data_IF_877933172271
#
_entry.id   IF_877933172271
#
_cell.length_a   1.000
_cell.length_b   1.000
_cell.length_c   1.000
_cell.angle_alpha   90.00
_cell.angle_beta   90.00
_cell.angle_gamma   90.00
#
_symmetry.space_group_name_H-M   'P 1'
#
loop_
_entity.id
_entity.type
_entity.pdbx_description
1 polymer ?
#
# COMPACT_ATOMS: atom_id res chain seq x y z
N UNK A 1 17.18 9.52 -18.56
CA UNK A 1 16.36 8.94 -17.68
C UNK A 1 17.14 8.21 -16.47
N UNK A 2 18.44 8.19 -16.17
CA UNK A 2 19.64 8.05 -15.26
C UNK A 2 19.95 9.22 -14.34
N UNK A 3 19.66 10.46 -14.94
CA UNK A 3 20.05 11.34 -13.94
C UNK A 3 18.99 12.14 -13.07
N UNK A 4 17.78 11.56 -13.43
CA UNK A 4 17.15 11.32 -12.09
C UNK A 4 17.74 11.74 -10.41
N UNK A 5 17.08 12.37 -9.13
CA UNK A 5 18.06 12.18 -8.17
C UNK A 5 17.96 10.67 -7.41
N UNK A 6 17.05 9.90 -7.60
CA UNK A 6 16.76 9.20 -6.89
C UNK A 6 18.13 8.15 -6.63
N UNK A 7 18.00 7.86 -8.29
CA UNK A 7 19.16 7.42 -8.82
C UNK A 7 20.72 7.90 -8.52
N UNK A 8 21.06 9.07 -8.76
CA UNK A 8 22.39 9.61 -8.02
C UNK A 8 22.48 9.78 -6.75
N UNK A 9 21.50 9.44 -5.70
CA UNK A 9 21.37 9.74 -4.71
C UNK A 9 21.77 8.33 -3.73
N UNK A 10 21.15 7.11 -4.48
CA UNK A 10 21.38 5.56 -4.35
C UNK A 10 23.12 5.28 -4.83
N UNK A 11 23.61 6.12 -5.52
CA UNK A 11 25.21 5.91 -5.88
C UNK A 11 26.07 6.48 -4.25
N UNK A 12 25.35 7.06 -3.24
CA UNK A 12 26.28 7.21 -1.95
C UNK A 12 26.06 5.75 -1.52
N UNK A 13 25.27 4.70 -1.41
CA UNK A 13 25.17 3.92 -0.81
C UNK A 13 26.69 3.01 -0.94
N UNK A 14 26.80 2.85 0.55
CA UNK A 14 28.13 2.12 0.89
C UNK A 14 27.95 0.26 0.29
N UNK A 15 26.50 0.19 0.14
CA UNK A 15 26.52 -1.30 0.43
C UNK A 15 26.11 -1.79 -1.54
N UNK A 16 26.79 -2.53 -1.85
CA UNK A 16 26.83 -3.53 -2.67
C UNK A 16 26.20 -5.14 -2.53
N UNK A 17 24.85 -4.53 -2.69
CA UNK A 17 23.51 -5.96 -3.19
C UNK A 17 23.92 -6.51 -4.38
N UNK A 18 23.54 -7.35 -4.96
CA UNK A 18 23.58 -8.63 -5.94
C UNK A 18 22.27 -8.02 -6.64
N UNK A 19 21.82 -8.50 -7.86
CA UNK A 19 20.54 -9.03 -8.16
C UNK A 19 19.50 -9.44 -7.21
N UNK A 20 19.73 -11.11 -6.93
CA UNK A 20 18.97 -11.65 -6.47
C UNK A 20 18.69 -11.72 -5.23
N UNK A 21 19.71 -10.85 -3.92
CA UNK A 21 19.85 -10.54 -2.72
C UNK A 21 18.65 -9.46 -2.55
N UNK A 22 19.16 -8.46 -3.61
CA UNK A 22 17.97 -6.98 -3.33
C UNK A 22 16.41 -7.78 -3.24
N UNK A 23 15.70 -8.03 -3.98
CA UNK A 23 14.41 -8.47 -3.83
C UNK A 23 14.20 -9.25 -2.42
N UNK A 24 15.03 -10.25 -2.41
CA UNK A 24 14.75 -10.89 -0.91
C UNK A 24 15.37 -10.34 0.72
N UNK A 25 15.91 -9.34 0.34
CA UNK A 25 15.79 -8.34 1.77
C UNK A 25 14.73 -7.27 1.72
N UNK A 26 14.37 -7.03 0.21
CA UNK A 26 13.43 -6.22 0.69
C UNK A 26 11.99 -6.85 1.12
N UNK A 27 11.68 -8.54 1.03
CA UNK A 27 11.01 -9.22 1.59
C UNK A 27 11.18 -9.15 3.11
N UNK A 28 12.18 -9.56 2.96
CA UNK A 28 12.89 -9.17 4.61
C UNK A 28 12.32 -8.19 5.35
N UNK A 29 12.73 -7.00 4.91
CA UNK A 29 11.93 -5.86 5.42
C UNK A 29 10.17 -6.05 5.73
N UNK A 30 9.71 -6.14 4.87
CA UNK A 30 7.95 -6.68 5.40
C UNK A 30 7.98 -7.61 6.32
N UNK A 31 8.87 -8.88 5.84
CA UNK A 31 7.99 -9.80 6.80
C UNK A 31 8.63 -9.53 8.46
N UNK A 32 10.16 -8.93 8.64
CA UNK A 32 10.40 -8.46 9.82
C UNK A 32 9.41 -7.23 10.56
N UNK A 33 9.10 -6.32 9.88
CA UNK A 33 8.29 -5.52 10.23
C UNK A 33 6.92 -5.60 10.86
N UNK A 34 6.47 -6.75 9.75
CA UNK A 34 5.36 -7.10 10.46
C UNK A 34 5.27 -8.17 11.76
N UNK A 35 5.98 -8.99 11.41
CA UNK A 35 6.33 -10.02 12.59
C UNK A 35 7.00 -9.25 13.85
N UNK A 36 7.29 -7.87 13.97
CA UNK A 36 7.73 -7.20 15.41
C UNK A 36 6.78 -6.39 15.35
N UNK A 37 5.62 -5.73 14.66
CA UNK A 37 4.39 -5.09 14.45
C UNK A 37 3.15 -6.37 15.66
N UNK A 38 3.02 -7.27 14.82
CA UNK A 38 2.08 -8.59 15.00
C UNK A 38 2.55 -9.36 16.78
N UNK A 39 4.35 -9.08 17.07
CA UNK A 39 4.58 -9.63 18.45
C UNK A 39 4.24 -8.85 19.86
N UNK A 40 4.52 -7.25 19.43
CA UNK A 40 4.33 -5.84 20.35
C UNK A 40 2.55 -6.05 20.12
N UNK A 41 1.94 -6.41 19.15
CA UNK A 41 0.74 -6.00 19.53
C UNK A 41 -0.55 -7.49 20.52
N UNK A 42 0.12 -8.67 19.86
CA UNK A 42 -0.29 -9.81 20.30
C UNK A 42 0.00 -10.50 21.96
N UNK A 43 1.60 -10.35 21.96
CA UNK A 43 1.96 -10.77 23.13
C UNK A 43 1.86 -9.72 24.07
N UNK A 44 2.00 -8.61 23.82
CA UNK A 44 1.58 -7.70 25.17
C UNK A 44 0.09 -7.88 25.61
N UNK A 45 -0.85 -7.95 24.46
CA UNK A 45 -1.87 -8.19 24.92
C UNK A 45 -2.69 -9.50 25.56
N UNK A 46 -1.95 -10.26 25.47
CA UNK A 46 -1.88 -11.67 26.28
C UNK A 46 -1.61 -11.24 27.20
N UNK A 47 -0.14 -10.97 27.91
CA UNK A 47 0.63 -10.75 29.30
C UNK A 47 -0.02 -9.97 29.67
N UNK A 48 -0.84 -8.77 29.24
CA UNK A 48 -1.51 -7.93 30.38
C UNK A 48 -2.97 -8.65 31.09
N UNK A 49 -3.13 -9.31 29.88
CA UNK A 49 -4.73 -9.87 30.15
C UNK A 49 -4.09 -10.61 31.77
N UNK A 50 -2.75 -11.45 31.45
CA UNK A 50 -2.90 -12.53 32.48
C UNK A 50 -1.80 -11.87 33.57
N UNK A 51 -1.65 -10.43 34.07
CA UNK A 51 -1.21 -9.41 34.86
C UNK A 51 -2.40 -9.15 35.53
N UNK A 52 -3.31 -9.02 34.47
CA UNK A 52 -4.66 -7.96 35.29
C UNK A 52 -5.20 -8.76 35.89
N UNK A 53 -5.21 -10.67 35.76
CA UNK A 53 -6.37 -11.43 36.36
C UNK A 53 -5.54 -11.40 37.95
N UNK A 54 -4.47 -10.90 38.05
CA UNK A 54 -4.07 -10.49 39.40
C UNK A 54 -4.27 -9.77 40.28
N UNK A 55 -5.15 -9.09 40.07
CA UNK A 55 -5.79 -7.68 41.19
C UNK A 55 -6.53 -7.55 41.29
N UNK A 56 -6.75 -8.79 41.88
CA UNK A 56 -8.53 -8.25 42.87
C UNK A 56 -9.77 -8.58 41.57
N UNK A 57 -10.80 -8.14 41.99
CA UNK A 57 -11.83 -7.49 41.37
C UNK A 57 -11.71 -6.45 39.96
N UNK A 58 -10.92 -5.70 40.85
CA UNK A 58 -10.77 -4.40 39.28
C UNK A 58 -9.96 -4.83 38.14
N UNK A 59 -8.84 -5.74 38.77
CA UNK A 59 -7.50 -6.45 38.00
C UNK A 59 -8.90 -7.28 37.06
N UNK A 60 -9.51 -8.23 37.77
CA UNK A 60 -11.03 -9.05 36.69
C UNK A 60 -11.59 -8.57 35.40
N UNK A 61 -11.95 -6.90 36.08
CA UNK A 61 -12.99 -6.41 35.13
C UNK A 61 -11.57 -5.48 34.29
N UNK A 62 -10.57 -5.54 33.89
CA UNK A 62 -9.38 -4.70 33.51
C UNK A 62 -8.99 -6.42 32.18
N UNK A 63 -9.08 -7.39 32.51
CA UNK A 63 -8.97 -8.25 32.21
C UNK A 63 -9.80 -8.66 31.27
N UNK A 64 -10.97 -8.70 31.54
CA UNK A 64 -11.85 -8.82 30.81
C UNK A 64 -12.30 -7.80 29.70
N UNK A 65 -11.87 -6.75 30.15
CA UNK A 65 -12.40 -5.56 28.77
C UNK A 65 -10.74 -5.62 27.53
N UNK A 66 -9.54 -6.47 28.05
CA UNK A 66 -8.61 -6.48 27.53
C UNK A 66 -8.69 -7.68 26.52
N UNK A 67 -9.36 -8.80 27.15
CA UNK A 67 -10.18 -9.83 26.19
C UNK A 67 -11.19 -9.35 25.09
N UNK A 68 -11.59 -8.52 25.17
CA UNK A 68 -12.72 -8.01 24.47
C UNK A 68 -12.06 -7.03 23.21
N UNK A 69 -10.66 -6.73 23.61
CA UNK A 69 -9.78 -6.17 22.48
C UNK A 69 -8.92 -6.84 21.70
N UNK A 70 -8.82 -7.93 22.76
CA UNK A 70 -8.25 -9.19 22.03
C UNK A 70 -8.96 -9.80 20.99
N UNK A 71 -10.60 -10.02 21.05
CA UNK A 71 -11.53 -10.86 20.18
C UNK A 71 -11.43 -9.52 19.17
N UNK A 72 -11.48 -8.25 18.94
CA UNK A 72 -11.58 -7.55 18.15
C UNK A 72 -10.71 -7.27 17.35
N UNK A 73 -9.15 -7.77 17.51
CA UNK A 73 -8.08 -7.50 16.81
C UNK A 73 -7.93 -9.12 16.00
N UNK A 74 -8.80 -9.91 16.71
CA UNK A 74 -9.23 -11.26 15.54
C UNK A 74 -10.09 -11.04 14.45
N UNK A 75 -11.00 -10.30 14.92
CA UNK A 75 -11.87 -10.53 13.93
C UNK A 75 -11.78 -9.12 12.84
N UNK A 76 -11.39 -9.57 11.40
CA UNK A 76 -11.40 -9.25 10.38
C UNK A 76 -12.05 -7.89 10.32
N UNK A 77 -13.24 -8.05 10.04
CA UNK A 77 -14.33 -6.83 10.07
C UNK A 77 -14.24 -5.45 11.14
N UNK A 78 -13.11 -5.62 12.10
CA UNK A 78 -12.89 -4.75 13.22
C UNK A 78 -12.34 -3.45 12.59
N UNK A 79 -13.14 -2.13 12.84
CA UNK A 79 -12.17 -1.41 12.78
C UNK A 79 -11.05 -1.11 13.86
N UNK A 80 -10.69 -1.57 14.94
CA UNK A 80 -9.16 -2.01 15.89
C UNK A 80 -8.54 -2.58 15.20
N UNK A 81 -8.97 -3.68 14.66
CA UNK A 81 -7.64 -4.26 13.67
C UNK A 81 -7.35 -4.01 13.11
N UNK A 82 -8.50 -3.13 11.61
CA UNK A 82 -7.96 -2.37 10.74
C UNK A 82 -6.53 -1.54 11.04
N UNK A 83 -6.98 -0.52 11.93
CA UNK A 83 -5.89 0.46 12.42
C UNK A 83 -4.52 -0.16 13.30
N UNK A 84 -4.38 -0.97 13.63
CA UNK A 84 -3.30 -1.80 14.09
C UNK A 84 -2.82 -2.46 12.82
N UNK A 85 -2.94 -2.95 11.49
CA UNK A 85 -2.75 -3.67 10.40
C UNK A 85 -1.91 -2.23 9.78
N UNK A 86 -2.37 -1.01 9.92
CA UNK A 86 -2.07 0.08 8.89
C UNK A 86 -0.98 0.15 9.78
N UNK A 87 -1.02 0.66 11.29
CA UNK A 87 0.23 0.73 11.80
C UNK A 87 1.48 0.10 11.72
N UNK A 88 1.30 -1.39 11.53
CA UNK A 88 2.48 -2.63 11.16
C UNK A 88 2.94 -1.90 9.85
N UNK A 89 2.95 -1.10 8.73
CA UNK A 89 3.29 -0.55 8.04
C UNK A 89 4.38 0.63 8.24
N UNK A 90 4.12 1.00 9.56
CA UNK A 90 5.71 2.14 10.53
C UNK A 90 6.16 1.41 10.80
N UNK A 91 5.80 -0.07 10.92
CA UNK A 91 7.13 -0.97 11.95
C UNK A 91 7.96 -1.90 10.77
N UNK A 92 7.81 -1.67 9.31
CA UNK A 92 7.92 -2.12 7.91
C UNK A 92 8.79 -0.76 7.70
N UNK A 93 8.15 0.62 7.61
CA UNK A 93 9.07 1.39 6.93
C UNK A 93 10.03 1.57 8.54
N UNK A 94 10.21 1.61 9.45
CA UNK A 94 11.25 2.04 10.14
C UNK A 94 12.20 0.99 10.06
N UNK A 95 12.03 -0.80 9.76
CA UNK A 95 13.23 -1.46 9.45
C UNK A 95 13.99 -0.47 7.69
N UNK A 96 13.22 -0.23 7.64
CA UNK A 96 13.84 0.03 5.68
C UNK A 96 14.58 1.74 6.70
N UNK A 97 14.21 2.70 7.37
CA UNK A 97 14.65 3.26 7.51
C UNK A 97 16.19 3.44 8.36
N UNK A 98 16.13 2.25 9.07
CA UNK A 98 17.02 1.98 10.45
C UNK A 98 18.26 1.16 9.34
N UNK A 99 17.71 0.41 8.01
CA UNK A 99 18.82 -0.25 7.03
C UNK A 99 19.15 0.66 6.36
N UNK A 100 19.18 1.49 6.00
CA UNK A 100 19.30 2.75 4.97
C UNK A 100 20.09 4.05 5.70
N UNK A 101 20.15 3.94 7.05
CA UNK A 101 20.74 4.66 7.53
C UNK A 101 21.81 3.93 8.37
N UNK A 102 21.71 3.12 8.83
CA UNK A 102 22.60 2.51 9.59
C UNK A 102 23.72 1.39 8.85
N UNK A 103 23.14 1.17 7.84
CA UNK A 103 23.79 -0.09 6.65
C UNK A 103 24.66 0.47 5.41
N UNK A 104 23.05 0.85 4.97
CA UNK A 104 23.28 1.58 3.59
C UNK A 104 24.04 2.70 4.20
N UNK A 105 24.61 3.69 5.23
CA UNK A 105 25.18 4.58 5.59
C UNK A 105 24.48 5.54 4.47
N UNK A 106 23.28 5.87 4.19
CA UNK A 106 23.25 7.05 3.49
C UNK A 106 21.65 7.63 4.00
N UNK A 107 21.23 9.14 3.81
CA UNK A 107 20.18 10.09 4.22
C UNK A 107 19.31 8.93 3.55
N UNK A 108 18.13 9.42 4.56
CA UNK A 108 16.40 8.62 4.48
C UNK A 108 15.99 9.75 3.35
N UNK A 109 16.23 11.00 2.94
CA UNK A 109 15.83 11.47 2.45
C UNK A 109 16.48 10.81 0.78
N UNK A 110 17.04 10.03 0.49
CA UNK A 110 17.83 9.18 -0.52
C UNK A 110 16.69 8.19 -0.96
N UNK A 111 15.64 7.94 -0.44
CA UNK A 111 14.58 7.03 -0.72
C UNK A 111 13.12 8.03 -1.44
N UNK A 112 13.71 9.00 -1.88
CA UNK A 112 12.48 9.80 -2.79
C UNK A 112 12.10 10.86 -1.57
N UNK A 113 12.15 11.00 -0.28
CA UNK A 113 11.99 12.03 0.84
C UNK A 113 12.01 13.29 0.26
N UNK A 114 12.10 13.84 -0.52
CA UNK A 114 12.36 14.94 -1.10
C UNK A 114 11.67 16.28 0.14
N UNK A 115 12.02 17.65 0.06
CA UNK A 115 11.22 18.24 0.73
C UNK A 115 10.16 19.36 -0.22
N UNK A 116 10.80 19.46 -1.12
CA UNK A 116 10.51 20.47 -2.22
C UNK A 116 8.97 19.58 -2.68
N UNK A 117 8.08 20.86 -2.58
CA UNK A 117 6.75 20.63 -2.62
C UNK A 117 6.50 19.31 -2.46
N UNK A 118 6.83 18.93 -1.37
CA UNK A 118 6.27 17.55 -0.73
C UNK A 118 4.91 17.37 -0.65
N UNK A 119 3.89 18.45 -0.14
CA UNK A 119 2.54 18.72 0.09
C UNK A 119 1.68 18.76 -1.10
N UNK A 120 2.23 19.34 -2.29
CA UNK A 120 1.81 19.81 -3.35
C UNK A 120 1.65 17.98 -4.22
N UNK A 121 2.83 17.58 -4.12
CA UNK A 121 3.27 16.39 -4.79
C UNK A 121 2.20 14.99 -4.26
N UNK A 122 1.85 15.18 -2.85
CA UNK A 122 1.50 14.05 -2.17
C UNK A 122 -0.19 14.55 -2.63
N UNK A 123 -0.51 15.70 -2.59
CA UNK A 123 -2.18 16.33 -3.00
C UNK A 123 -2.28 15.87 -4.43
N UNK A 124 -1.69 15.74 -4.90
CA UNK A 124 -1.72 15.68 -6.42
C UNK A 124 -1.61 14.41 -6.86
N UNK A 125 -0.85 13.24 -6.22
CA UNK A 125 -0.76 11.68 -6.14
C UNK A 125 -2.09 11.59 -5.04
N UNK A 126 -2.40 11.93 -4.53
CA UNK A 126 -4.11 11.55 -3.78
C UNK A 126 -5.04 11.86 -5.06
N UNK A 127 -5.41 12.88 -5.26
CA UNK A 127 -6.12 13.18 -6.30
C UNK A 127 -6.10 12.57 -7.60
N UNK A 128 -4.94 12.16 -8.01
CA UNK A 128 -4.97 11.18 -9.46
C UNK A 128 -5.56 10.18 -8.62
N UNK A 129 -4.85 9.02 -7.63
CA UNK A 129 -5.28 8.11 -6.82
C UNK A 129 -7.19 7.88 -6.88
N UNK A 130 -7.56 8.94 -6.04
CA UNK A 130 -9.19 8.96 -6.34
C UNK A 130 -9.86 8.91 -7.22
N UNK A 131 -9.02 9.63 -8.51
CA UNK A 131 -9.69 9.75 -9.86
C UNK A 131 -9.91 8.38 -10.67
N UNK A 132 -8.52 7.52 -10.46
CA UNK A 132 -8.18 6.14 -11.30
C UNK A 132 -9.14 5.32 -10.46
N UNK A 133 -9.54 5.52 -8.80
CA UNK A 133 -10.01 4.43 -8.83
C UNK A 133 -11.27 4.96 -8.95
N UNK A 134 -12.26 6.03 -8.71
CA UNK A 134 -13.44 6.50 -9.10
C UNK A 134 -13.84 6.36 -10.68
N UNK A 135 -12.80 6.42 -11.58
CA UNK A 135 -12.87 5.91 -13.07
C UNK A 135 -13.22 4.74 -13.49
N UNK A 136 -12.81 3.66 -12.44
CA UNK A 136 -12.46 1.98 -12.36
C UNK A 136 -13.92 1.51 -11.41
N UNK A 137 -14.36 2.01 -10.45
CA UNK A 137 -16.04 1.85 -10.24
C UNK A 137 -16.93 2.42 -10.87
N UNK A 138 -16.86 3.84 -11.35
CA UNK A 138 -17.71 4.14 -11.95
C UNK A 138 -18.32 3.57 -13.28
N UNK A 139 -17.33 3.03 -14.31
CA UNK A 139 -16.79 1.64 -14.98
C UNK A 139 -17.46 0.53 -14.94
N UNK A 140 -17.34 0.20 -13.58
CA UNK A 140 -17.94 -1.21 -13.45
C UNK A 140 -19.27 -1.42 -12.92
N UNK A 141 -20.13 0.33 -12.49
CA UNK A 141 -21.40 0.77 -12.18
C UNK A 141 -22.15 0.71 -13.48
N UNK A 142 -21.39 1.28 -14.40
CA UNK A 142 -21.93 1.76 -16.00
C UNK A 142 -22.21 0.04 -16.63
N UNK A 143 -21.51 -0.48 -16.01
CA UNK A 143 -21.60 -2.13 -16.82
C UNK A 143 -22.52 -2.65 -15.84
N UNK A 144 -23.16 -2.23 -14.53
CA UNK A 144 -23.55 -3.49 -13.77
C UNK A 144 -23.54 -4.21 -13.35
N UNK A 145 -21.72 -4.19 -12.38
CA UNK A 145 -21.18 -4.85 -11.89
C UNK A 145 -20.50 -4.18 -10.48
N UNK A 146 -21.52 -3.52 -9.98
CA UNK A 146 -21.29 -2.79 -8.89
C UNK A 146 -22.48 -2.41 -8.17
N UNK A 147 -23.45 -2.45 -7.37
CA UNK A 147 -24.34 -1.62 -6.63
C UNK A 147 -24.04 -1.13 -5.93
N UNK A 148 -24.67 -0.33 -5.46
CA UNK A 148 -24.51 0.41 -3.77
C UNK A 148 -25.84 -0.06 -2.89
N UNK A 149 -25.27 -1.20 -1.78
CA UNK A 149 -25.99 -1.87 -0.37
C UNK A 149 -26.60 -0.60 -0.02
N UNK A 150 -25.68 -0.05 0.59
CA UNK A 150 -25.68 1.06 2.00
C UNK A 150 -25.47 1.95 2.14
N UNK A 151 -25.59 3.33 2.53
CA UNK A 151 -24.67 4.54 3.50
C UNK A 151 -24.68 4.98 4.11
N UNK A 152 -23.77 5.03 5.15
CA UNK A 152 -23.45 5.06 6.57
C UNK A 152 -22.73 6.54 6.89
N UNK A 153 -24.00 7.63 7.57
CA UNK A 153 -23.43 8.90 7.39
C UNK A 153 -23.48 9.50 8.96
N UNK A 154 -23.35 8.65 9.57
CA UNK A 154 -23.39 8.72 11.49
C UNK A 154 -22.08 9.33 11.61
N UNK A 155 -22.36 10.51 12.92
CA UNK A 155 -21.09 11.05 13.54
C UNK A 155 -19.57 9.72 13.42
N UNK A 156 -20.34 8.49 13.92
CA UNK A 156 -18.69 7.55 14.15
C UNK A 156 -18.34 7.31 12.66
N UNK A 157 -18.77 6.83 11.88
CA UNK A 157 -18.47 7.00 10.73
C UNK A 157 -17.40 7.79 9.83
N UNK A 158 -17.95 8.95 9.69
CA UNK A 158 -17.54 9.96 9.30
C UNK A 158 -16.14 10.61 10.12
N UNK A 159 -16.08 10.19 11.39
CA UNK A 159 -14.75 10.58 12.15
C UNK A 159 -14.04 9.20 11.70
N UNK A 160 -14.06 8.39 11.67
CA UNK A 160 -13.80 6.94 11.65
C UNK A 160 -12.71 6.75 10.19
N UNK A 161 -13.73 7.23 9.07
CA UNK A 161 -12.67 7.85 7.28
C UNK A 161 -12.21 8.53 7.63
N UNK A 162 -12.42 9.95 7.70
CA UNK A 162 -11.25 10.81 8.27
C UNK A 162 -10.10 10.61 9.33
N UNK A 163 -10.30 9.40 9.92
CA UNK A 163 -9.32 8.80 10.79
C UNK A 163 -7.85 8.44 10.19
N UNK A 164 -8.82 7.57 9.07
CA UNK A 164 -7.72 6.47 8.69
C UNK A 164 -7.09 7.30 7.28
N UNK A 165 -7.17 8.21 6.70
CA UNK A 165 -6.30 9.06 5.84
C UNK A 165 -4.90 8.58 5.89
N UNK A 166 -4.65 9.51 6.98
CA UNK A 166 -3.09 9.00 7.34
C UNK A 166 -2.33 8.09 7.64
N UNK A 167 -3.33 6.90 7.75
CA UNK A 167 -2.97 5.43 8.07
C UNK A 167 -3.27 4.79 6.43
N UNK A 168 -3.54 5.03 5.35
CA UNK A 168 -3.51 4.16 4.46
C UNK A 168 -2.67 5.13 3.26
N UNK A 169 -2.17 6.52 3.60
CA UNK A 169 -1.33 7.51 3.47
C UNK A 169 0.21 6.60 3.77
N UNK A 170 0.61 5.99 5.05
CA UNK A 170 1.59 5.31 5.69
C UNK A 170 1.03 4.18 4.86
N UNK A 171 0.21 3.33 4.87
CA UNK A 171 0.30 2.02 4.16
C UNK A 171 0.94 1.79 2.77
N UNK A 172 0.88 2.52 1.56
CA UNK A 172 1.30 3.42 0.48
C UNK A 172 2.21 3.46 0.58
N UNK A 173 2.18 4.46 1.43
CA UNK A 173 4.00 5.17 1.58
C UNK A 173 5.43 4.26 1.77
N UNK A 174 4.56 3.00 2.62
CA UNK A 174 5.90 1.83 2.94
C UNK A 174 6.26 1.02 2.01
N UNK A 175 4.68 0.89 1.35
CA UNK A 175 4.52 -0.44 0.43
C UNK A 175 5.79 0.49 -0.78
N UNK A 176 5.21 1.40 -1.24
CA UNK A 176 6.25 1.84 -2.41
C UNK A 176 7.72 2.65 -2.27
N UNK A 177 8.17 2.43 -1.03
CA UNK A 177 9.32 2.82 -0.33
C UNK A 177 10.30 1.30 -0.37
N UNK A 178 9.59 0.57 -0.16
CA UNK A 178 10.04 -1.00 -0.42
C UNK A 178 10.44 -1.13 -1.92
N UNK A 179 9.12 -0.98 -2.67
CA UNK A 179 9.18 -1.74 -3.70
C UNK A 179 9.93 -0.70 -5.02
N UNK A 180 9.69 0.79 -4.82
CA UNK A 180 10.04 1.70 -5.73
C UNK A 180 11.35 2.55 -5.19
N UNK A 181 11.04 3.50 -3.81
CA UNK A 181 12.23 4.23 -3.82
C UNK A 181 13.57 3.22 -2.97
N UNK A 182 13.70 1.95 -2.44
CA UNK A 182 14.60 1.28 -2.24
C UNK A 182 15.18 0.35 -3.17
N UNK A 183 14.00 -1.03 -3.43
CA UNK A 183 14.53 -1.37 -4.58
C UNK A 183 14.87 -1.16 -5.46
N UNK A 184 13.78 -0.38 -6.02
CA UNK A 184 14.49 0.03 -7.94
C UNK A 184 15.51 0.79 -8.16
N UNK A 185 15.91 1.37 -7.70
CA UNK A 185 17.45 2.44 -7.37
C UNK A 185 18.27 1.13 -7.38
N UNK A 186 18.52 0.18 -6.01
CA UNK A 186 19.48 -0.93 -6.45
C UNK A 186 19.33 -1.62 -7.40
N UNK A 187 18.54 -2.22 -7.96
CA UNK A 187 18.09 -3.12 -9.12
C UNK A 187 18.47 -2.50 -10.42
N UNK A 188 18.59 -0.78 -10.71
CA UNK A 188 18.67 -0.35 -11.92
C UNK A 188 20.47 0.45 -11.52
N UNK A 189 21.11 -0.22 -10.67
CA UNK A 189 22.55 -0.20 -10.33
C UNK A 189 23.30 -1.39 -10.92
N UNK A 190 22.15 -2.43 -10.88
CA UNK A 190 22.84 -3.70 -11.54
C UNK A 190 22.85 -4.06 -12.72
N UNK A 191 21.69 -3.18 -13.44
CA UNK A 191 21.09 -4.00 -14.45
C UNK A 191 20.69 -3.12 -15.49
N UNK A 192 19.84 -2.68 -16.50
CA UNK A 192 18.74 -1.70 -16.86
C UNK A 192 17.50 -1.49 -16.42
N UNK A 193 17.35 0.22 -16.15
CA UNK A 193 15.98 0.74 -16.18
C UNK A 193 14.51 -0.44 -16.02
N UNK A 194 14.72 -0.60 -17.51
CA UNK A 194 13.55 -1.62 -17.59
C UNK A 194 13.50 -3.08 -16.62
N UNK A 195 14.42 -3.54 -16.99
CA UNK A 195 14.64 -4.75 -16.04
C UNK A 195 14.86 -4.55 -14.06
N UNK A 196 15.18 -3.56 -14.07
CA UNK A 196 14.81 -3.48 -12.71
C UNK A 196 12.99 -2.39 -12.79
N UNK A 197 12.41 -2.11 -13.30
CA UNK A 197 11.18 -2.01 -13.35
C UNK A 197 10.11 -3.14 -13.17
N UNK A 198 10.36 -3.68 -13.92
CA UNK A 198 9.81 -5.43 -14.33
C UNK A 198 10.28 -6.29 -13.11
N UNK A 199 11.46 -6.50 -12.66
CA UNK A 199 11.49 -7.29 -11.54
C UNK A 199 10.98 -6.18 -10.07
N UNK A 200 11.11 -4.95 -9.74
CA UNK A 200 10.20 -4.35 -8.97
C UNK A 200 8.42 -4.65 -8.76
N UNK A 201 8.04 -4.86 -10.20
CA UNK A 201 6.93 -4.75 -10.09
C UNK A 201 6.14 -6.35 -10.08
N UNK A 202 6.78 -7.22 -10.42
CA UNK A 202 6.95 -8.69 -9.98
C UNK A 202 6.82 -8.95 -8.37
N UNK A 203 8.50 -7.92 -7.67
CA UNK A 203 8.43 -8.76 -6.60
C UNK A 203 6.99 -7.80 -5.30
N UNK A 204 6.17 -6.73 -6.36
CA UNK A 204 5.10 -5.92 -5.73
C UNK A 204 4.16 -7.19 -5.96
N UNK A 205 3.56 -7.63 -6.29
CA UNK A 205 2.79 -8.11 -7.24
C UNK A 205 2.75 -9.74 -5.88
N UNK A 206 3.87 -10.46 -5.96
CA UNK A 206 4.42 -11.59 -4.84
C UNK A 206 4.38 -11.10 -3.49
N UNK A 207 4.29 -9.96 -3.03
CA UNK A 207 3.96 -9.57 -1.60
C UNK A 207 2.67 -9.92 -1.43
N UNK A 208 1.80 -10.09 -2.45
CA UNK A 208 0.27 -10.38 -2.54
C UNK A 208 -0.45 -11.60 -2.50
N UNK A 209 0.45 -12.30 -3.41
CA UNK A 209 0.16 -13.93 -2.90
C UNK A 209 -0.35 -14.04 -1.88
N UNK A 210 -0.39 -13.78 -0.93
CA UNK A 210 -1.11 -14.44 0.65
C UNK A 210 -2.43 -14.07 0.95
N UNK A 211 -2.83 -12.99 0.07
CA UNK A 211 -3.68 -12.41 -0.13
C UNK A 211 -5.05 -12.94 -0.62
N UNK A 212 -6.41 -13.06 0.76
CA UNK A 212 -7.78 -13.56 0.24
C UNK A 212 -8.40 -13.39 -1.24
N UNK A 213 -8.38 -14.57 -1.96
CA UNK A 213 -9.20 -13.92 -3.46
C UNK A 213 -8.52 -13.52 -4.29
N UNK A 214 -7.15 -14.08 -4.38
CA UNK A 214 -6.11 -13.71 -5.13
C UNK A 214 -6.58 -14.69 -6.89
N UNK A 215 -6.40 -13.82 -7.66
CA UNK A 215 -6.75 -14.51 -8.76
C UNK A 215 -5.73 -14.18 -10.08
N UNK A 216 -5.38 -14.87 -11.34
CA UNK A 216 -4.29 -14.59 -11.90
C UNK A 216 -4.61 -12.96 -12.76
N UNK A 217 -5.95 -12.68 -12.75
CA UNK A 217 -5.88 -10.97 -13.19
C UNK A 217 -5.88 -10.12 -12.44
N UNK A 218 -5.87 -10.28 -11.00
CA UNK A 218 -5.38 -9.79 -9.65
C UNK A 218 -3.92 -9.78 -9.65
N UNK A 219 -3.18 -10.60 -10.17
CA UNK A 219 -1.62 -10.86 -10.63
C UNK A 219 -1.15 -9.68 -11.29
N UNK A 220 -1.84 -9.87 -12.30
CA UNK A 220 -1.85 -8.88 -13.36
C UNK A 220 -1.83 -7.59 -13.15
N UNK A 221 -2.91 -7.40 -12.75
CA UNK A 221 -3.30 -5.73 -12.01
C UNK A 221 -2.58 -5.60 -11.14
N UNK A 222 -2.02 -5.98 -10.04
CA UNK A 222 -0.75 -5.45 -8.93
C UNK A 222 0.71 -5.50 -9.90
N UNK A 223 0.92 -6.43 -10.84
CA UNK A 223 2.55 -6.07 -11.64
C UNK A 223 2.03 -4.61 -12.44
N UNK A 224 0.95 -4.70 -13.05
CA UNK A 224 0.49 -2.98 -14.00
C UNK A 224 0.45 -1.84 -13.25
N UNK A 225 0.07 -2.03 -11.96
CA UNK A 225 -0.05 -1.12 -10.87
C UNK A 225 1.77 -0.91 -10.28
N UNK A 226 2.48 -1.96 -10.49
CA UNK A 226 3.89 -1.27 -9.74
C UNK A 226 4.64 -0.95 -11.29
N UNK A 227 3.86 -1.39 -12.82
CA UNK A 227 4.97 -0.74 -13.70
C UNK A 227 4.01 0.95 -13.44
N UNK A 228 3.09 1.13 -13.46
CA UNK A 228 2.86 2.21 -13.45
C UNK A 228 2.90 3.20 -12.41
N UNK A 229 3.65 2.95 -10.84
CA UNK A 229 4.11 3.39 -9.98
C UNK A 229 5.41 3.66 -10.29
N UNK A 230 5.96 2.69 -10.82
CA UNK A 230 7.91 2.97 -11.17
C UNK A 230 7.83 3.87 -12.51
N UNK A 231 6.90 4.34 -13.35
CA UNK A 231 6.80 5.35 -13.95
C UNK A 231 6.43 6.18 -13.48
N UNK A 232 5.45 6.17 -12.50
CA UNK A 232 5.23 7.78 -12.04
C UNK A 232 6.30 8.66 -11.12
N UNK A 233 7.22 7.39 -10.43
CA UNK A 233 8.47 7.63 -9.58
C UNK A 233 9.66 8.47 -10.37
N UNK A 234 9.60 7.73 -11.44
CA UNK A 234 10.71 8.38 -12.22
C UNK A 234 10.18 9.68 -13.31
N UNK A 235 9.32 9.53 -13.52
CA UNK A 235 8.74 10.90 -13.91
C UNK A 235 9.13 11.81 -12.71
N UNK A 236 8.28 11.71 -11.77
CA UNK A 236 8.09 13.09 -10.43
C UNK A 236 9.62 12.93 -9.88
N UNK A 237 10.23 11.74 -9.82
CA UNK A 237 11.53 11.85 -8.84
C UNK A 237 11.03 12.26 -7.17
N UNK A 238 9.97 11.67 -7.07
CA UNK A 238 10.01 11.79 -5.47
C UNK A 238 8.69 11.01 -5.22
N UNK A 239 8.87 10.20 -4.19
CA UNK A 239 8.04 8.84 -3.25
C UNK A 239 6.42 9.55 -3.25
N UNK A 240 6.45 11.04 -2.61
CA UNK A 240 5.29 12.24 -2.30
C UNK A 240 3.76 11.63 -3.11
N UNK A 241 4.31 10.95 -4.02
CA UNK A 241 3.55 11.23 -5.53
C UNK A 241 2.62 9.84 -5.45
N UNK A 242 3.79 8.95 -5.64
CA UNK A 242 3.44 7.43 -5.19
C UNK A 242 2.44 6.90 -4.12
N UNK A 243 3.13 7.71 -2.95
CA UNK A 243 2.40 7.32 -1.60
C UNK A 243 1.34 7.80 -1.88
N UNK A 244 0.56 9.44 -2.52
CA UNK A 244 -0.47 9.48 -2.29
C UNK A 244 -1.37 8.78 -3.25
N UNK A 245 -1.33 8.62 -4.51
CA UNK A 245 -1.61 7.57 -5.20
C UNK A 245 -2.15 6.04 -4.68
N UNK A 246 -1.59 5.88 -4.51
CA UNK A 246 -1.34 4.14 -3.53
C UNK A 246 -2.55 4.61 -2.11
N UNK A 247 -2.33 5.72 -1.22
CA UNK A 247 -2.77 5.72 -0.32
C UNK A 247 -4.06 6.28 -0.50
N UNK A 248 -4.48 6.79 -1.38
CA UNK A 248 -5.63 7.25 -1.87
C UNK A 248 -6.73 6.24 -2.81
N UNK A 249 -6.04 5.55 -3.40
CA UNK A 249 -6.67 4.46 -4.31
C UNK A 249 -7.28 3.49 -3.01
N UNK A 250 -6.54 2.90 -2.12
CA UNK A 250 -7.13 1.99 -0.83
C UNK A 250 -7.43 2.54 0.04
N UNK A 251 -7.74 4.00 0.14
CA UNK A 251 -8.95 4.79 1.02
C UNK A 251 -10.15 4.86 0.65
N UNK A 252 -9.69 5.07 -0.68
CA UNK A 252 -11.32 5.17 -1.72
C UNK A 252 -12.08 3.86 -1.63
N UNK A 253 -11.21 2.95 -2.11
CA UNK A 253 -11.77 1.06 -2.50
C UNK A 253 -12.28 0.90 -0.83
N UNK A 254 -11.57 1.10 0.56
CA UNK A 254 -12.11 0.58 1.90
C UNK A 254 -13.17 1.23 2.00
N UNK A 255 -12.84 2.55 2.97
CA UNK A 255 -13.61 3.28 3.67
C UNK A 255 -14.52 4.14 2.96
N UNK A 256 -14.26 4.84 2.05
CA UNK A 256 -15.26 5.46 1.23
C UNK A 256 -16.17 4.91 0.60
N UNK A 257 -15.88 3.58 -0.27
CA UNK A 257 -17.03 2.91 -1.21
C UNK A 257 -17.01 1.16 -0.36
N UNK A 258 -16.32 0.96 0.99
CA UNK A 258 -16.63 -0.16 1.12
C UNK A 258 -16.08 -1.71 0.80
N UNK A 259 -15.46 -1.02 -0.68
CA UNK A 259 -14.84 -2.59 -1.17
C UNK A 259 -13.80 -3.24 -0.85
N UNK A 260 -13.32 -4.78 -0.95
CA UNK A 260 -12.14 -5.49 -0.31
C UNK A 260 -11.27 -4.40 -0.90
N UNK A 261 -10.62 -4.26 0.17
CA UNK A 261 -8.84 -3.84 -0.64
C UNK A 261 -7.62 -4.87 -0.79
N UNK A 262 -7.80 -5.55 -1.76
CA UNK A 262 -6.73 -6.66 -2.09
C UNK A 262 -7.18 -7.51 -1.27
N UNK A 263 -8.21 -8.00 -1.46
CA UNK A 263 -8.95 -9.42 -0.63
C UNK A 263 -9.44 -9.19 1.07
N UNK A 264 -8.94 -7.95 1.48
CA UNK A 264 -9.31 -7.70 3.01
C UNK A 264 -10.47 -7.03 3.06
N UNK A 265 -11.17 -6.76 4.56
CA UNK A 265 -12.23 -6.08 4.91
C UNK A 265 -11.30 -4.63 5.38
N UNK A 266 -12.30 -3.48 5.24
CA UNK A 266 -11.38 -2.44 5.61
C UNK A 266 -12.13 -1.62 6.50
N UNK A 267 -12.76 -2.33 7.46
CA UNK A 267 -13.59 -1.69 8.87
C UNK A 267 -14.71 -1.04 8.15
N UNK A 268 -15.24 0.30 9.37
CA UNK A 268 -15.92 0.84 8.76
C UNK A 268 -15.59 1.50 7.42
N UNK A 269 -17.09 1.85 6.53
CA UNK A 269 -16.66 2.64 5.67
C UNK A 269 -18.60 3.35 5.56
N UNK A 270 -18.13 5.11 4.12
CA UNK A 270 -18.92 5.49 4.22
C UNK A 270 -20.25 5.24 3.58
N UNK A 271 -20.18 4.20 2.39
CA UNK A 271 -20.84 3.28 1.37
C UNK A 271 -20.43 2.29 1.52
N UNK A 272 -21.30 1.32 1.14
CA UNK A 272 -21.15 -0.33 0.76
C UNK A 272 -21.44 -0.27 -0.74
N UNK A 273 -20.85 -0.93 -1.49
CA UNK A 273 -20.59 -1.38 -2.47
C UNK A 273 -20.57 -2.91 -2.89
N UNK A 274 -21.19 -3.72 -3.39
CA UNK A 274 -20.75 -5.33 -3.47
C UNK A 274 -20.88 -5.32 -5.41
N UNK A 275 -20.38 -6.06 -5.53
CA UNK A 275 -19.61 -6.69 -6.70
C UNK A 275 -21.11 -7.82 -6.97
N UNK A 276 -21.63 -7.94 -8.68
CA UNK A 276 -22.92 -8.11 -9.38
C UNK A 276 -22.31 -9.16 -10.23
N UNK A 277 -23.25 -10.40 -10.32
CA UNK A 277 -23.14 -11.41 -11.31
C UNK A 277 -21.68 -12.26 -11.03
N UNK A 278 -21.99 -13.30 -11.37
CA UNK A 278 -20.61 -14.82 -11.31
C UNK A 278 -19.58 -14.32 -12.05
N UNK A 279 -19.50 -13.35 -12.77
CA UNK A 279 -17.86 -13.27 -13.51
C UNK A 279 -16.52 -12.22 -12.60
N UNK A 280 -15.99 -13.04 -11.98
CA UNK A 280 -15.27 -12.53 -10.86
C UNK A 280 -14.19 -11.78 -11.85
N UNK A 281 -13.46 -12.45 -12.79
CA UNK A 281 -12.70 -11.46 -13.53
C UNK A 281 -12.92 -10.12 -13.95
N UNK A 282 -14.38 -9.70 -14.25
CA UNK A 282 -15.16 -8.12 -14.52
C UNK A 282 -15.26 -7.74 -13.23
N UNK A 283 -16.01 -8.22 -12.21
CA UNK A 283 -16.15 -7.29 -11.09
C UNK A 283 -14.89 -7.31 -10.09
N UNK A 284 -13.88 -8.05 -10.44
CA UNK A 284 -12.84 -8.57 -9.46
C UNK A 284 -12.89 -9.59 -7.81
N UNK A 285 -14.42 -9.60 -8.07
CA UNK A 285 -14.52 -10.65 -7.18
C UNK A 285 -14.35 -10.94 -5.92
N UNK A 286 -13.87 -11.68 -5.04
CA UNK A 286 -13.32 -11.46 -3.26
C UNK A 286 -11.73 -10.87 -3.50
N UNK A 287 -11.40 -10.98 -4.86
CA UNK A 287 -10.16 -9.39 -4.33
C UNK A 287 -10.66 -8.39 -4.18
N UNK A 288 -11.86 -7.87 -4.46
CA UNK A 288 -11.87 -5.93 -4.68
C UNK A 288 -12.02 -6.24 -6.36
N UNK A 289 -12.37 -4.64 -6.53
CA UNK A 289 -11.90 -3.92 -7.72
C UNK A 289 -10.60 -4.55 -8.35
N UNK A 290 -9.50 -4.45 -7.91
CA UNK A 290 -8.10 -4.57 -8.03
C UNK A 290 -7.95 -5.78 -9.21
N UNK A 291 -9.16 -7.03 -8.74
CA UNK A 291 -9.11 -7.91 -9.46
C UNK A 291 -9.99 -7.74 -11.14
N UNK A 292 -10.62 -6.61 -11.15
CA UNK A 292 -10.70 -6.14 -12.53
C UNK A 292 -10.02 -6.01 -13.85
N UNK A 293 -11.04 -6.40 -14.85
CA UNK A 293 -10.70 -5.46 -16.23
C UNK A 293 -10.13 -4.66 -16.50
N UNK A 294 -11.25 -3.49 -15.59
CA UNK A 294 -11.44 -2.08 -15.77
C UNK A 294 -10.08 -1.62 -15.05
N UNK A 295 -9.54 -2.55 -14.21
CA UNK A 295 -8.52 -1.66 -13.38
C UNK A 295 -7.04 -2.30 -14.20
N UNK A 296 -7.35 -3.08 -15.19
CA UNK A 296 -6.36 -3.39 -16.26
C UNK A 296 -6.34 -2.53 -17.30
N UNK A 297 -7.52 -1.82 -17.67
CA UNK A 297 -7.45 -0.99 -19.03
C UNK A 297 -7.07 0.69 -18.28
N UNK A 298 -7.39 1.09 -17.10
CA UNK A 298 -7.17 2.17 -16.40
C UNK A 298 -5.84 2.22 -16.22
N UNK A 299 -5.19 1.13 -15.20
CA UNK A 299 -3.86 1.45 -15.39
C UNK A 299 -2.79 1.00 -16.55
N UNK A 300 -3.32 0.42 -17.73
CA UNK A 300 -2.79 0.51 -19.29
C UNK A 300 -2.88 1.74 -19.85
N UNK A 301 -3.96 2.67 -19.49
CA UNK A 301 -4.15 3.86 -20.35
C UNK A 301 -2.94 5.04 -19.50
N UNK A 302 -2.99 4.81 -17.83
CA UNK A 302 -1.62 5.60 -17.26
C UNK A 302 -0.97 4.99 -17.44
N UNK A 303 0.09 3.57 -18.09
CA UNK A 303 1.23 3.34 -18.64
C UNK A 303 1.53 3.91 -20.02
N UNK A 304 0.13 3.96 -20.97
CA UNK A 304 0.83 4.43 -21.63
C UNK A 304 1.37 5.72 -21.60
N UNK A 305 -0.07 6.60 -21.04
CA UNK A 305 0.69 7.99 -21.18
C UNK A 305 1.84 8.77 -19.99
N UNK A 306 2.63 8.08 -18.86
CA UNK A 306 3.45 7.97 -18.55
C UNK A 306 4.67 7.43 -19.26
N UNK A 307 4.32 6.58 -20.16
CA UNK A 307 5.75 5.85 -21.18
C UNK A 307 5.88 7.47 -22.24
N UNK A 308 4.88 8.17 -22.77
CA UNK A 308 4.61 8.85 -23.93
C UNK A 308 5.35 10.12 -23.40
N UNK A 309 4.86 10.49 -21.90
CA UNK A 309 5.28 11.53 -21.48
C UNK A 309 7.44 11.24 -21.00
N UNK A 310 7.34 10.16 -20.13
CA UNK A 310 8.41 10.02 -20.07
C UNK A 310 9.59 9.87 -21.10
N UNK A 311 9.01 9.84 -22.89
CA UNK A 311 9.78 9.54 -23.70
C UNK A 311 9.63 11.02 -24.23
N UNK A 312 9.07 11.60 -24.63
CA UNK A 312 8.88 13.20 -24.48
C UNK A 312 10.11 14.21 -24.03
N UNK A 313 10.28 13.34 -23.08
CA UNK A 313 10.98 14.59 -22.13
C UNK A 313 12.52 13.95 -21.99
N UNK A 314 12.57 12.68 -22.43
CA UNK A 314 13.73 12.01 -23.01
C UNK A 314 14.33 12.85 -24.20
N UNK A 315 13.54 12.89 -25.39
CA UNK A 315 14.09 13.42 -26.49
C UNK A 315 14.34 15.29 -26.51
N UNK A 316 13.87 15.47 -25.11
CA UNK A 316 13.99 17.36 -25.11
C UNK A 316 15.01 17.68 -24.67
N UNK A 317 16.18 16.96 -23.41
CA UNK A 317 17.64 16.70 -22.66
C UNK A 317 18.41 16.22 -23.57
#
# INVERSE_FOLDING_TARGET
>A
MKDKRIFKDFQASQMRLNLYTSPLLAFAFVFIGEFVAYTLYGISLLALIGLARNFGEAGQNLATYLQTLQQSLMDKTSDFRLILELLAFGFVLNTVFRWTRKVEKRPIRTLGFYKENFLSNLLKGFGLGLALFLLTLLGLVALGQYRLESIHLNPYSLAFVVFTIPFWILQGTTEEVVARAWLLPQLASRTNLKLAVLISSLFFSLLHMGNSGLTPLSLVNLFLFGVAMSLYLLKTDTVWGVAGIHGAWNFAQGNLFGILVSGQPSGTSLMTFLPQGNQGWLSGGSFGIEGSIMTSLVLLLLIVYLGYKLKKENERM
#
